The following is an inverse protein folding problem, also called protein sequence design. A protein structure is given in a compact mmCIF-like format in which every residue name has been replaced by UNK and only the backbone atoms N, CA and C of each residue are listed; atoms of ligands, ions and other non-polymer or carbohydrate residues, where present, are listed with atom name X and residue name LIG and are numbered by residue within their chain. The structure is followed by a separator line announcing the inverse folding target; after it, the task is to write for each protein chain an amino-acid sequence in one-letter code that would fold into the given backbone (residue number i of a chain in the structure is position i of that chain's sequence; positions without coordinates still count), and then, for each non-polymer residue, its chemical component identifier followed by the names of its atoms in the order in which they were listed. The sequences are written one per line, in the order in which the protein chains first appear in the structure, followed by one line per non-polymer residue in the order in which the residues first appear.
data_IF_642648246179
#
_entry.id   IF_642648246179
#
_cell.length_a   1.000
_cell.length_b   1.000
_cell.length_c   1.000
_cell.angle_alpha   90.00
_cell.angle_beta   90.00
_cell.angle_gamma   90.00
#
_symmetry.space_group_name_H-M   'P 1'
#
loop_
_entity.id
_entity.type
_entity.pdbx_description
1 polymer ?
#
# COMPACT_ATOMS: atom_id res chain seq x y z
N UNK A 1 -41.92 80.95 -12.08
CA UNK A 1 -40.68 80.45 -12.23
C UNK A 1 -41.12 80.30 -13.84
N UNK A 2 -41.18 80.93 -14.61
CA UNK A 2 -41.61 80.68 -16.07
C UNK A 2 -40.28 81.46 -17.05
N UNK A 3 -40.26 82.77 -16.09
CA UNK A 3 -38.70 83.51 -16.73
C UNK A 3 -37.47 82.97 -16.44
N UNK A 4 -37.28 81.66 -15.25
CA UNK A 4 -36.20 81.11 -15.08
C UNK A 4 -35.99 80.10 -15.87
N UNK A 5 -37.13 79.25 -16.14
CA UNK A 5 -37.36 78.24 -17.39
C UNK A 5 -36.82 78.92 -18.54
N UNK A 6 -37.05 79.96 -18.92
CA UNK A 6 -36.75 80.37 -20.02
C UNK A 6 -35.33 80.66 -19.63
N UNK A 7 -34.76 81.24 -19.08
CA UNK A 7 -32.88 81.64 -18.99
C UNK A 7 -32.65 80.12 -18.73
N UNK A 8 -33.00 78.89 -18.80
CA UNK A 8 -32.41 78.00 -18.73
C UNK A 8 -32.38 77.33 -19.70
N UNK A 9 -33.16 77.41 -21.04
CA UNK A 9 -33.21 77.06 -22.12
C UNK A 9 -31.17 77.11 -23.44
N UNK A 10 -30.68 77.70 -23.13
CA UNK A 10 -29.37 77.65 -23.68
C UNK A 10 -28.74 76.58 -22.78
N UNK A 11 -28.49 76.50 -21.47
CA UNK A 11 -27.92 75.68 -21.00
C UNK A 11 -28.61 73.84 -20.49
N UNK A 12 -29.38 73.72 -21.34
CA UNK A 12 -29.94 72.68 -21.51
C UNK A 12 -29.50 71.30 -21.98
N UNK A 13 -28.29 71.30 -22.95
CA UNK A 13 -27.25 70.42 -23.47
C UNK A 13 -26.43 70.27 -22.13
N UNK A 14 -25.96 71.27 -21.44
CA UNK A 14 -25.54 70.57 -20.39
C UNK A 14 -26.10 69.69 -19.21
N UNK A 15 -26.97 69.16 -18.96
CA UNK A 15 -27.83 69.46 -17.84
C UNK A 15 -28.26 67.81 -18.01
N UNK A 16 -28.33 66.66 -17.30
CA UNK A 16 -28.39 65.46 -17.02
C UNK A 16 -29.54 64.81 -17.09
N UNK A 17 -30.60 66.01 -16.81
CA UNK A 17 -31.92 65.71 -16.80
C UNK A 17 -32.74 67.25 -16.59
N UNK A 18 -34.14 67.35 -17.14
CA UNK A 18 -34.79 68.00 -17.13
C UNK A 18 -34.95 69.02 -15.14
N UNK A 19 -35.17 70.17 -15.94
CA UNK A 19 -35.14 70.98 -14.66
C UNK A 19 -36.28 70.99 -13.27
N UNK A 20 -36.64 70.64 -12.46
CA UNK A 20 -37.82 70.85 -11.37
C UNK A 20 -37.52 72.02 -10.70
N UNK A 21 -39.11 72.54 -10.17
CA UNK A 21 -39.34 73.42 -9.50
C UNK A 21 -38.25 73.55 -8.34
N UNK A 22 -38.13 72.20 -7.86
CA UNK A 22 -37.26 72.13 -6.31
C UNK A 22 -35.81 72.72 -7.06
N UNK A 23 -35.14 72.57 -8.17
CA UNK A 23 -34.06 72.80 -8.39
C UNK A 23 -33.69 74.06 -8.56
N UNK A 24 -34.94 74.81 -9.22
CA UNK A 24 -35.22 76.09 -9.20
C UNK A 24 -34.89 77.01 -7.87
N UNK A 25 -35.60 76.73 -7.02
CA UNK A 25 -35.79 76.78 -5.40
C UNK A 25 -34.53 76.62 -4.96
N UNK A 26 -33.09 75.56 -5.10
CA UNK A 26 -32.34 75.50 -4.62
C UNK A 26 -31.51 76.81 -5.18
N UNK A 27 -31.44 76.63 -6.77
CA UNK A 27 -31.02 78.30 -7.24
C UNK A 27 -31.08 79.33 -6.74
N UNK A 28 -32.14 79.89 -6.46
CA UNK A 28 -32.19 81.24 -6.03
C UNK A 28 -31.77 81.13 -4.42
N UNK A 29 -31.77 80.20 -3.71
CA UNK A 29 -31.04 79.99 -2.48
C UNK A 29 -29.55 79.86 -2.37
N UNK A 30 -28.83 80.44 -3.07
CA UNK A 30 -27.49 80.02 -3.09
C UNK A 30 -27.16 80.71 -2.14
N UNK A 31 -25.88 80.54 -1.28
CA UNK A 31 -25.78 82.00 -0.52
C UNK A 31 -24.40 82.30 -1.21
N UNK A 32 -24.51 83.92 -0.95
CA UNK A 32 -23.20 84.67 -2.03
C UNK A 32 -21.88 84.22 -2.04
N UNK A 33 -21.29 83.41 -0.53
CA UNK A 33 -20.08 82.92 -1.08
C UNK A 33 -19.57 81.29 -1.60
N UNK A 34 -20.59 80.57 -2.51
CA UNK A 34 -20.54 79.88 -3.30
C UNK A 34 -20.58 80.44 -4.70
N UNK A 35 -20.72 81.63 -4.83
CA UNK A 35 -20.39 82.17 -5.99
C UNK A 35 -18.95 82.61 -6.05
N UNK A 36 -18.33 82.93 -5.35
CA UNK A 36 -16.87 83.60 -5.44
C UNK A 36 -16.40 82.11 -6.44
N UNK A 37 -15.42 83.11 -7.31
CA UNK A 37 -14.76 81.99 -8.32
C UNK A 37 -13.69 80.72 -7.82
N UNK A 38 -13.38 80.88 -6.56
CA UNK A 38 -13.19 79.78 -5.57
C UNK A 38 -13.96 78.29 -5.14
N UNK A 39 -15.29 78.93 -4.70
CA UNK A 39 -16.20 77.64 -4.60
C UNK A 39 -16.61 76.86 -6.45
N UNK A 40 -16.67 78.35 -7.54
CA UNK A 40 -16.89 77.55 -8.78
C UNK A 40 -16.11 76.81 -9.15
N UNK A 41 -14.35 76.86 -8.92
CA UNK A 41 -13.67 76.25 -9.40
C UNK A 41 -13.44 74.86 -8.44
N UNK A 42 -14.13 75.04 -7.34
CA UNK A 42 -14.12 73.40 -6.21
C UNK A 42 -15.16 72.58 -6.71
N UNK A 43 -16.79 72.92 -6.95
CA UNK A 43 -17.70 72.72 -8.13
C UNK A 43 -17.19 72.14 -9.21
N UNK A 44 -16.59 72.72 -10.15
CA UNK A 44 -15.81 72.45 -11.48
C UNK A 44 -15.20 70.97 -11.10
N UNK A 45 -14.10 70.69 -10.34
CA UNK A 45 -13.69 69.94 -9.98
C UNK A 45 -14.71 68.59 -8.87
N UNK A 46 -15.12 69.29 -8.02
CA UNK A 46 -15.98 67.96 -7.82
C UNK A 46 -16.86 67.56 -9.03
N UNK A 47 -16.94 68.10 -9.86
CA UNK A 47 -17.87 67.65 -11.20
C UNK A 47 -17.59 66.94 -11.83
N UNK A 48 -15.66 67.06 -11.99
CA UNK A 48 -15.25 66.11 -13.03
C UNK A 48 -14.60 64.74 -11.82
N UNK A 49 -14.61 65.14 -10.99
CA UNK A 49 -14.35 63.45 -10.35
C UNK A 49 -15.68 62.81 -10.32
N UNK A 50 -16.90 63.40 -10.38
CA UNK A 50 -18.11 62.60 -10.12
C UNK A 50 -18.33 62.13 -11.63
N UNK A 51 -17.77 62.97 -12.73
CA UNK A 51 -18.01 62.30 -14.53
C UNK A 51 -17.08 61.07 -14.58
N UNK A 52 -15.92 61.52 -13.82
CA UNK A 52 -15.09 60.01 -13.56
C UNK A 52 -15.33 58.88 -13.33
N UNK A 53 -15.67 59.10 -11.82
CA UNK A 53 -16.18 57.85 -11.08
C UNK A 53 -17.57 57.20 -11.65
N UNK A 54 -18.58 58.13 -12.41
CA UNK A 54 -19.95 57.64 -13.45
C UNK A 54 -19.39 57.03 -14.75
N UNK A 55 -18.25 57.32 -15.41
CA UNK A 55 -17.42 56.66 -16.57
C UNK A 55 -17.09 55.42 -16.01
N UNK A 56 -16.36 55.46 -14.27
CA UNK A 56 -15.68 53.79 -13.99
C UNK A 56 -16.98 52.80 -13.39
N UNK A 57 -17.92 53.24 -12.83
CA UNK A 57 -19.27 52.91 -12.85
C UNK A 57 -19.59 52.31 -14.15
N UNK A 58 -19.94 52.53 -15.07
CA UNK A 58 -20.14 52.95 -15.85
C UNK A 58 -19.31 51.38 -16.76
N UNK A 59 -18.28 51.70 -16.59
CA UNK A 59 -17.64 50.53 -17.13
C UNK A 59 -17.02 49.28 -16.02
N UNK A 60 -17.79 49.40 -15.09
CA UNK A 60 -17.59 48.29 -14.07
C UNK A 60 -19.20 47.46 -14.51
N UNK A 61 -19.96 48.05 -15.06
CA UNK A 61 -21.54 47.61 -14.84
C UNK A 61 -21.39 47.16 -16.26
N UNK A 62 -20.77 47.59 -17.33
CA UNK A 62 -20.82 47.39 -18.59
C UNK A 62 -19.94 45.71 -18.39
N UNK A 63 -19.16 45.59 -17.80
CA UNK A 63 -17.74 44.30 -17.23
C UNK A 63 -17.91 43.94 -16.18
N UNK A 64 -19.76 43.11 -15.63
CA UNK A 64 -19.61 42.44 -14.37
C UNK A 64 -18.56 41.42 -13.96
N UNK A 65 -18.38 40.61 -14.84
CA UNK A 65 -18.04 39.73 -14.52
C UNK A 65 -16.40 39.57 -14.30
N UNK A 66 -15.60 40.41 -14.96
CA UNK A 66 -14.90 41.33 -13.96
C UNK A 66 -14.76 41.77 -12.89
N UNK A 67 -15.44 42.89 -12.71
CA UNK A 67 -15.62 43.57 -11.42
C UNK A 67 -16.36 42.28 -10.39
N UNK A 68 -17.10 41.30 -10.90
CA UNK A 68 -17.59 40.38 -9.81
C UNK A 68 -15.67 39.62 -9.29
N UNK A 69 -15.52 39.38 -10.30
CA UNK A 69 -13.82 38.46 -10.46
C UNK A 69 -13.16 39.57 -9.60
N UNK A 70 -12.66 40.57 -9.73
CA UNK A 70 -11.87 41.04 -9.36
C UNK A 70 -12.37 41.43 -7.51
N UNK A 71 -14.09 41.50 -7.66
CA UNK A 71 -14.53 41.53 -5.57
C UNK A 71 -14.16 40.42 -5.29
N UNK A 72 -13.96 39.05 -5.62
CA UNK A 72 -13.94 37.85 -5.07
C UNK A 72 -12.43 37.75 -5.01
N UNK A 73 -11.53 38.69 -5.68
CA UNK A 73 -10.15 38.34 -5.64
C UNK A 73 -9.56 39.35 -4.34
N UNK A 74 -10.29 40.21 -4.10
CA UNK A 74 -10.43 41.12 -2.59
C UNK A 74 -10.20 41.13 -1.44
N UNK A 75 -11.98 39.96 -1.53
CA UNK A 75 -12.37 39.07 -0.64
C UNK A 75 -11.29 38.08 -0.30
N UNK A 76 -11.01 37.04 -0.86
CA UNK A 76 -9.47 36.47 -0.79
C UNK A 76 -8.37 37.13 0.01
N UNK A 77 -8.15 38.39 -0.54
CA UNK A 77 -6.86 38.81 0.09
C UNK A 77 -7.08 39.21 1.33
N UNK A 78 -7.96 39.99 1.58
CA UNK A 78 -8.64 40.59 2.94
C UNK A 78 -8.92 39.20 4.11
N UNK A 79 -9.55 38.21 3.46
CA UNK A 79 -9.82 37.43 4.29
C UNK A 79 -9.24 35.88 4.51
N UNK A 80 -8.61 35.96 3.40
CA UNK A 80 -7.50 33.94 3.09
C UNK A 80 -6.80 34.31 4.09
N UNK A 81 -5.66 35.34 4.70
CA UNK A 81 -4.58 35.21 5.62
C UNK A 81 -4.84 34.57 6.41
N UNK A 82 -3.92 33.38 6.71
CA UNK A 82 -4.15 32.49 8.04
C UNK A 82 -5.20 31.69 8.07
N UNK A 83 -6.06 31.17 7.11
CA UNK A 83 -7.49 30.84 7.09
C UNK A 83 -7.24 29.29 5.93
N UNK A 84 -5.86 28.61 6.17
CA UNK A 84 -5.57 27.91 5.03
C UNK A 84 -6.24 26.62 5.10
N UNK A 85 -6.83 25.86 4.33
CA UNK A 85 -7.25 24.37 4.31
C UNK A 85 -6.65 23.20 5.36
N UNK A 86 -7.65 23.16 6.71
CA UNK A 86 -7.07 22.37 7.75
C UNK A 86 -7.56 21.13 7.49
N UNK A 87 -8.07 20.25 6.65
CA UNK A 87 -8.17 19.15 5.93
C UNK A 87 -7.40 18.48 4.32
N UNK A 88 -6.71 17.89 4.61
CA UNK A 88 -6.15 17.17 3.54
C UNK A 88 -7.00 16.46 2.81
N UNK A 89 -7.03 16.42 1.63
CA UNK A 89 -7.80 15.45 0.30
C UNK A 89 -6.68 14.05 0.37
N UNK A 90 -6.98 13.32 1.11
CA UNK A 90 -6.47 12.06 0.33
C UNK A 90 -7.31 11.11 -0.06
N UNK A 91 -7.15 10.02 -1.15
CA UNK A 91 -8.20 9.31 -1.87
C UNK A 91 -7.78 8.00 -0.75
N UNK A 92 -9.00 8.04 -0.26
CA UNK A 92 -9.24 6.80 0.26
C UNK A 92 -9.40 5.45 -0.35
N UNK A 93 -8.92 4.31 -0.72
CA UNK A 93 -9.40 3.26 -0.98
C UNK A 93 -10.67 2.46 -0.61
N UNK A 94 -11.77 1.96 -0.78
CA UNK A 94 -12.69 1.64 -0.18
C UNK A 94 -12.00 0.21 0.40
N UNK A 95 -11.85 -0.02 1.38
CA UNK A 95 -11.39 -0.97 2.40
C UNK A 95 -12.62 -1.88 2.57
N UNK A 96 -12.25 -3.11 1.20
CA UNK A 96 -13.04 -4.02 1.45
C UNK A 96 -12.79 -4.65 3.07
N UNK A 97 -14.02 -4.31 3.94
CA UNK A 97 -13.88 -5.16 5.25
C UNK A 97 -13.41 -6.08 5.71
N UNK A 98 -13.79 -6.87 4.39
CA UNK A 98 -13.35 -8.64 4.69
C UNK A 98 -11.59 -8.76 5.09
N UNK A 99 -10.59 -7.78 4.85
CA UNK A 99 -9.24 -7.57 4.54
C UNK A 99 -8.38 -7.16 5.55
N UNK A 100 -9.34 -6.28 6.38
CA UNK A 100 -8.81 -5.91 7.70
C UNK A 100 -9.86 -6.48 9.04
N UNK A 101 -9.80 -7.48 9.25
CA UNK A 101 -10.35 -8.21 10.55
C UNK A 101 -9.16 -8.63 11.03
N UNK A 102 -8.75 -7.79 11.92
CA UNK A 102 -7.69 -8.37 13.67
C UNK A 102 -7.66 -9.45 13.87
N UNK A 103 -6.90 -10.12 13.34
CA UNK A 103 -6.59 -11.90 14.21
C UNK A 103 -6.78 -11.67 15.32
N UNK A 104 -7.89 -11.90 15.97
CA UNK A 104 -8.10 -11.67 17.21
C UNK A 104 -8.18 -12.90 18.03
N UNK A 105 -8.08 -14.06 17.63
CA UNK A 105 -8.28 -15.60 17.75
C UNK A 105 -7.56 -16.23 18.03
N UNK A 106 -6.90 -17.21 18.54
CA UNK A 106 -6.07 -18.17 18.44
C UNK A 106 -6.26 -19.33 18.13
N UNK A 107 -5.81 -20.48 16.83
CA UNK A 107 -6.23 -21.64 16.27
C UNK A 107 -5.19 -22.49 17.32
N UNK A 108 -5.94 -23.45 17.43
CA UNK A 108 -5.62 -24.48 18.07
C UNK A 108 -5.67 -25.93 17.64
N UNK A 109 -4.59 -26.60 17.52
CA UNK A 109 -5.47 -28.42 17.39
C UNK A 109 -4.47 -29.71 18.02
N UNK A 110 -6.23 -30.67 18.48
CA UNK A 110 -5.93 -31.85 19.18
C UNK A 110 -5.49 -32.95 17.65
N UNK A 111 -4.28 -33.09 17.42
CA UNK A 111 -3.87 -33.88 16.52
C UNK A 111 -4.23 -35.69 16.45
N UNK A 112 -4.02 -36.06 17.66
CA UNK A 112 -4.24 -37.60 18.22
C UNK A 112 -6.15 -37.58 18.22
N UNK A 113 -6.84 -36.41 18.66
CA UNK A 113 -8.23 -36.75 18.75
C UNK A 113 -8.91 -36.07 16.93
N UNK A 114 -8.36 -35.39 16.83
CA UNK A 114 -8.70 -35.28 15.28
C UNK A 114 -9.32 -34.01 15.31
N UNK A 115 -9.19 -32.83 16.91
CA UNK A 115 -9.85 -31.26 16.65
C UNK A 115 -9.27 -30.13 16.72
N UNK A 116 -10.24 -29.27 15.83
CA UNK A 116 -9.46 -28.06 15.56
C UNK A 116 -10.34 -27.11 16.20
N UNK A 117 -9.99 -25.42 16.66
CA UNK A 117 -10.71 -24.72 17.25
C UNK A 117 -10.18 -23.41 17.76
N UNK A 118 -11.06 -23.06 18.36
CA UNK A 118 -10.40 -21.57 19.10
C UNK A 118 -10.12 -21.76 20.81
N UNK A 119 -11.64 -22.51 21.21
CA UNK A 119 -11.40 -23.11 22.61
C UNK A 119 -10.70 -24.07 23.04
N UNK A 120 -9.95 -24.50 22.55
CA UNK A 120 -8.76 -25.58 22.82
C UNK A 120 -7.35 -25.15 23.10
N UNK A 121 -7.35 -24.27 23.85
CA UNK A 121 -6.65 -23.35 24.91
C UNK A 121 -5.55 -23.92 25.19
N UNK A 122 -5.40 -25.57 25.51
CA UNK A 122 -4.56 -26.71 26.06
C UNK A 122 -3.83 -27.35 25.02
N UNK A 123 -4.20 -27.20 23.98
CA UNK A 123 -3.42 -28.16 22.43
C UNK A 123 -2.63 -27.15 22.00
N UNK A 124 -1.93 -27.34 20.79
CA UNK A 124 -1.16 -26.98 20.23
C UNK A 124 -1.26 -25.97 19.37
N UNK A 125 -0.61 -24.56 19.49
CA UNK A 125 -0.94 -23.30 19.10
C UNK A 125 -0.41 -23.93 17.83
N UNK A 126 -1.25 -22.77 16.46
CA UNK A 126 -0.80 -22.74 15.11
C UNK A 126 -0.78 -21.72 14.70
N UNK A 127 -1.48 -20.29 14.24
CA UNK A 127 -1.55 -20.00 14.37
C UNK A 127 -2.62 -18.31 14.60
N UNK A 128 -2.75 -17.10 14.60
CA UNK A 128 -3.80 -16.15 14.93
C UNK A 128 -4.69 -16.26 13.91
N UNK A 129 -5.80 -16.76 14.17
CA UNK A 129 -7.06 -16.57 12.76
C UNK A 129 -7.97 -15.42 12.82
N UNK A 130 -8.85 -14.88 12.18
CA UNK A 130 -10.00 -14.45 12.57
C UNK A 130 -11.40 -14.81 12.30
N UNK A 131 -12.46 -14.81 12.54
CA UNK A 131 -13.66 -15.55 12.82
C UNK A 131 -14.31 -15.91 11.38
N UNK A 132 -13.64 -14.84 10.15
CA UNK A 132 -14.67 -14.76 8.95
C UNK A 132 -13.16 -16.03 8.05
N UNK A 133 -12.53 -16.63 8.79
CA UNK A 133 -11.27 -17.00 7.76
C UNK A 133 -11.63 -18.82 7.77
N UNK A 134 -11.04 -19.18 6.47
CA UNK A 134 -11.45 -20.62 6.47
C UNK A 134 -10.14 -21.07 7.05
N UNK A 135 -10.24 -22.36 7.57
CA UNK A 135 -9.68 -23.40 7.57
C UNK A 135 -9.48 -24.12 6.81
N UNK A 136 -8.12 -24.97 6.45
CA UNK A 136 -7.71 -26.31 5.56
C UNK A 136 -6.71 -27.18 6.11
N UNK A 137 -7.60 -28.33 6.29
CA UNK A 137 -7.31 -29.10 7.42
C UNK A 137 -6.77 -30.69 6.76
N UNK A 138 -5.34 -31.34 6.82
CA UNK A 138 -5.38 -32.62 6.16
C UNK A 138 -5.26 -33.52 7.48
N UNK A 139 -6.05 -34.79 6.86
CA UNK A 139 -5.74 -36.23 8.02
C UNK A 139 -4.66 -37.49 7.36
N UNK A 140 -4.11 -38.20 8.31
CA UNK A 140 -3.47 -39.31 7.68
C UNK A 140 -3.96 -40.10 7.06
N UNK A 141 -5.36 -40.36 6.97
CA UNK A 141 -5.99 -41.29 5.71
C UNK A 141 -6.10 -40.29 4.40
N UNK A 142 -5.64 -39.40 4.05
CA UNK A 142 -5.83 -38.62 2.91
C UNK A 142 -7.07 -38.08 2.33
N UNK A 143 -7.46 -37.51 3.59
CA UNK A 143 -8.87 -36.45 3.79
C UNK A 143 -8.31 -34.79 4.18
N UNK A 144 -9.02 -34.16 3.15
CA UNK A 144 -9.22 -32.55 3.12
C UNK A 144 -10.46 -32.48 3.36
N UNK A 145 -10.40 -31.03 4.43
CA UNK A 145 -11.13 -30.63 4.84
C UNK A 145 -11.43 -29.22 4.87
N UNK A 146 -12.07 -27.99 4.35
CA UNK A 146 -11.97 -26.63 4.91
C UNK A 146 -13.24 -26.25 5.27
N UNK A 147 -13.43 -25.76 6.66
CA UNK A 147 -14.72 -25.25 7.05
C UNK A 147 -14.10 -23.50 8.06
N UNK A 148 -15.32 -23.27 8.22
CA UNK A 148 -14.94 -21.60 9.13
C UNK A 148 -14.20 -22.00 10.22
N UNK A 149 -13.36 -20.64 10.60
CA UNK A 149 -13.19 -20.85 12.07
C UNK A 149 -14.65 -20.72 13.33
N UNK A 150 -14.89 -22.40 14.01
CA UNK A 150 -15.30 -22.09 15.62
C UNK A 150 -14.95 -22.49 16.38
N UNK A 151 -15.40 -22.71 17.55
CA UNK A 151 -15.32 -22.86 18.84
C UNK A 151 -14.44 -24.82 19.03
N UNK A 152 -14.96 -25.69 18.04
CA UNK A 152 -14.12 -27.12 17.98
C UNK A 152 -14.96 -27.72 16.55
N UNK A 153 -14.41 -27.93 15.83
CA UNK A 153 -14.94 -28.79 14.92
C UNK A 153 -13.73 -30.34 14.67
N UNK A 154 -14.32 -31.05 14.55
CA UNK A 154 -14.08 -32.53 14.08
C UNK A 154 -13.65 -32.60 12.70
N UNK A 155 -12.16 -32.91 12.15
CA UNK A 155 -11.71 -33.33 10.95
C UNK A 155 -11.52 -34.74 10.50
N UNK A 156 -11.29 -35.28 11.53
CA UNK A 156 -10.64 -36.71 11.70
C UNK A 156 -9.33 -37.14 12.51
N UNK A 157 -9.22 -38.29 12.75
CA UNK A 157 -7.81 -38.71 13.78
C UNK A 157 -6.56 -38.08 13.08
N UNK A 158 -5.63 -38.33 13.69
CA UNK A 158 -4.17 -37.68 13.30
C UNK A 158 -3.96 -37.03 12.05
N UNK A 159 -4.12 -35.27 12.53
CA UNK A 159 -4.58 -34.29 11.60
C UNK A 159 -2.35 -34.51 11.33
N UNK A 160 -2.38 -34.34 10.25
CA UNK A 160 -0.98 -33.94 9.26
C UNK A 160 -1.29 -32.14 8.95
N UNK A 161 -1.36 -31.98 8.71
CA UNK A 161 -1.79 -30.55 8.65
C UNK A 161 -2.55 -29.52 8.78
N UNK A 162 -2.54 -28.45 9.24
CA UNK A 162 -3.55 -27.28 9.58
C UNK A 162 -3.26 -25.76 9.25
N UNK A 163 -3.73 -25.27 8.51
CA UNK A 163 -3.92 -23.48 7.90
C UNK A 163 -4.37 -23.13 7.13
N UNK A 164 -4.39 -21.71 7.70
CA UNK A 164 -5.45 -20.62 7.07
C UNK A 164 -5.71 -20.71 5.67
N UNK A 165 -6.96 -21.14 5.02
CA UNK A 165 -6.92 -21.59 3.62
C UNK A 165 -7.24 -20.16 2.67
N UNK A 166 -6.18 -19.97 2.21
CA UNK A 166 -5.96 -18.59 1.02
C UNK A 166 -7.11 -19.22 -0.52
N UNK A 167 -8.36 -18.28 -0.03
CA UNK A 167 -9.63 -18.79 -1.64
C UNK A 167 -8.53 -18.35 -2.70
N UNK A 168 -8.86 -19.09 -4.23
CA UNK A 168 -7.73 -18.69 -5.39
C UNK A 168 -6.19 -18.66 -5.48
N UNK A 169 -5.85 -18.94 -3.89
CA UNK A 169 -4.13 -19.08 -3.84
C UNK A 169 -3.68 -20.28 -4.84
N UNK A 170 -2.98 -19.76 -5.75
CA UNK A 170 -2.32 -20.52 -6.78
C UNK A 170 -0.93 -21.65 -6.39
N UNK A 171 -0.25 -20.30 -5.38
CA UNK A 171 1.02 -20.54 -5.02
C UNK A 171 1.56 -21.53 -3.94
N UNK A 172 0.76 -21.77 -3.10
CA UNK A 172 0.82 -22.76 -2.20
C UNK A 172 0.33 -24.08 -2.96
N UNK A 173 1.93 -24.74 -2.77
CA UNK A 173 1.79 -26.27 -2.90
C UNK A 173 1.53 -27.02 -2.49
N UNK A 174 1.23 -28.34 -1.98
CA UNK A 174 1.10 -29.51 -1.54
C UNK A 174 1.87 -30.60 -1.93
N UNK A 175 2.87 -31.03 -1.38
CA UNK A 175 3.53 -32.48 -1.58
C UNK A 175 3.00 -33.31 -0.77
N UNK A 176 2.32 -34.46 -1.44
CA UNK A 176 1.69 -35.48 -1.14
C UNK A 176 2.72 -36.74 -1.33
N UNK A 177 2.59 -37.97 -0.48
CA UNK A 177 3.23 -39.48 -0.70
C UNK A 177 2.37 -39.75 0.02
N UNK A 178 1.92 -40.77 -0.45
CA UNK A 178 0.00 -41.84 0.01
C UNK A 178 0.64 -43.22 -0.44
N UNK A 179 0.09 -43.93 0.49
CA UNK A 179 -0.30 -45.45 -0.39
C UNK A 179 -1.89 -45.36 -0.05
N UNK A 180 -2.18 -46.18 -1.47
CA UNK A 180 -3.52 -46.29 -1.82
C UNK A 180 -4.52 -47.93 -0.98
N UNK A 181 -4.93 -47.44 0.19
CA UNK A 181 -5.34 -48.86 0.41
C UNK A 181 -4.15 -50.07 1.68
N UNK A 182 -4.36 -50.75 2.11
CA UNK A 182 -3.15 -51.40 3.08
C UNK A 182 -2.25 -52.23 2.06
N UNK A 183 -2.55 -52.82 1.02
CA UNK A 183 -1.70 -53.46 0.35
C UNK A 183 -1.38 -52.80 -1.36
N UNK A 184 -1.89 -51.76 -1.59
CA UNK A 184 -1.89 -50.81 -2.98
C UNK A 184 -0.12 -50.26 -2.75
N UNK A 185 -0.36 -49.48 -3.93
CA UNK A 185 1.00 -48.77 -4.49
C UNK A 185 1.03 -47.37 -3.76
N UNK A 186 2.59 -47.32 -3.77
CA UNK A 186 2.53 -45.87 -3.00
C UNK A 186 2.97 -45.11 -4.19
N UNK A 187 2.04 -43.68 -4.61
CA UNK A 187 1.87 -42.60 -5.05
C UNK A 187 2.57 -41.16 -4.59
N UNK A 188 3.21 -40.00 -5.54
CA UNK A 188 3.71 -39.07 -5.12
C UNK A 188 3.23 -38.15 -5.75
N UNK A 189 2.67 -36.78 -5.68
CA UNK A 189 1.82 -35.55 -6.46
C UNK A 189 2.02 -34.72 -5.61
N UNK A 190 2.22 -33.59 -6.52
CA UNK A 190 2.23 -31.97 -6.19
C UNK A 190 0.98 -31.43 -6.68
N UNK A 191 0.35 -30.77 -5.67
CA UNK A 191 -1.24 -30.47 -6.07
C UNK A 191 -1.36 -28.84 -4.95
N UNK A 192 -2.22 -27.77 -6.18
CA UNK A 192 -2.83 -27.05 -5.26
C UNK A 192 -4.18 -26.84 -5.22
N UNK A 193 -4.89 -26.05 -4.16
CA UNK A 193 -5.75 -25.71 -3.50
C UNK A 193 -6.44 -24.90 -4.02
N UNK A 194 -7.24 -24.60 -5.05
CA UNK A 194 -7.61 -23.39 -5.34
C UNK A 194 -9.23 -22.91 -4.71
N UNK A 195 -10.10 -23.98 -4.96
CA UNK A 195 -11.67 -23.89 -4.51
C UNK A 195 -11.98 -24.91 -4.19
N UNK A 196 -13.06 -25.11 -2.99
CA UNK A 196 -13.58 -26.26 -2.46
C UNK A 196 -14.59 -25.64 -1.81
N UNK A 197 -15.75 -26.10 -1.89
CA UNK A 197 -16.69 -26.38 -0.82
C UNK A 197 -16.43 -26.20 0.57
N UNK A 198 -16.86 -25.68 1.06
CA UNK A 198 -16.56 -25.54 2.66
C UNK A 198 -17.80 -27.13 3.21
N UNK A 199 -17.23 -27.14 4.40
CA UNK A 199 -17.63 -28.60 5.41
C UNK A 199 -17.60 -29.72 4.41
N UNK A 200 -17.40 -30.08 2.95
CA UNK A 200 -16.92 -31.09 2.36
C UNK A 200 -15.96 -31.75 3.00
N UNK A 201 -15.89 -33.28 2.58
CA UNK A 201 -14.84 -33.85 2.88
C UNK A 201 -14.43 -34.42 1.46
N UNK A 202 -12.82 -34.04 0.71
CA UNK A 202 -12.61 -34.47 -0.17
C UNK A 202 -11.55 -35.64 0.08
N UNK A 203 -11.18 -36.86 -0.64
CA UNK A 203 -10.04 -37.88 -0.75
C UNK A 203 -9.38 -37.55 -1.72
N UNK A 204 -7.88 -37.79 -1.41
CA UNK A 204 -6.58 -36.75 -1.90
C UNK A 204 -6.41 -38.12 -2.48
N UNK A 205 -6.85 -39.45 -2.18
CA UNK A 205 -6.29 -40.78 -2.84
C UNK A 205 -6.97 -40.77 -3.98
N UNK A 206 -7.06 -42.69 -4.17
CA UNK A 206 -8.52 -43.05 -5.01
C UNK A 206 -9.30 -43.64 -4.46
N UNK A 207 -9.66 -42.73 -3.16
CA UNK A 207 -10.52 -43.40 -2.59
C UNK A 207 -10.95 -44.99 -1.63
N UNK A 208 -9.65 -45.75 -1.71
CA UNK A 208 -9.37 -47.11 -1.54
C UNK A 208 -9.38 -46.72 0.03
N UNK A 209 -9.88 -48.00 0.51
CA UNK A 209 -10.26 -48.04 2.44
C UNK A 209 -8.88 -48.22 2.99
N UNK A 210 -8.46 -47.99 4.00
CA UNK A 210 -7.16 -48.16 4.51
C UNK A 210 -5.99 -47.35 3.63
N UNK A 211 -6.36 -46.31 3.06
CA UNK A 211 -5.16 -45.70 2.74
C UNK A 211 -4.31 -44.54 4.10
N UNK A 212 -3.01 -44.44 3.59
CA UNK A 212 -2.34 -43.76 4.77
C UNK A 212 -0.99 -42.79 3.89
N UNK A 213 -1.36 -41.92 4.19
CA UNK A 213 -0.43 -40.69 3.96
C UNK A 213 0.76 -40.83 4.96
N UNK A 214 2.23 -41.32 4.29
CA UNK A 214 3.21 -41.20 4.91
C UNK A 214 3.97 -39.38 4.87
N UNK A 215 3.65 -38.54 3.81
CA UNK A 215 4.85 -37.80 3.72
C UNK A 215 3.74 -36.52 3.51
N UNK A 216 3.31 -34.88 4.00
CA UNK A 216 2.34 -33.96 3.81
C UNK A 216 3.53 -33.05 3.51
N UNK A 217 3.73 -32.21 3.01
CA UNK A 217 4.67 -30.48 3.15
C UNK A 217 2.89 -29.65 2.30
N UNK A 218 3.51 -28.86 3.23
CA UNK A 218 2.91 -27.30 2.32
C UNK A 218 3.93 -26.13 2.28
N UNK A 219 4.16 -26.05 1.16
CA UNK A 219 4.93 -24.72 0.38
C UNK A 219 4.19 -23.61 -0.35
N UNK A 220 4.28 -22.88 0.70
CA UNK A 220 3.54 -21.53 0.18
C UNK A 220 4.00 -20.96 -1.06
N UNK A 221 5.22 -21.21 -1.48
CA UNK A 221 5.91 -20.40 -2.00
C UNK A 221 6.65 -21.70 -3.26
N UNK A 222 5.32 -22.76 -3.14
CA UNK A 222 5.50 -24.24 -4.41
C UNK A 222 7.43 -24.32 -4.00
N UNK A 223 7.79 -24.11 -3.04
CA UNK A 223 9.33 -24.61 -2.89
C UNK A 223 9.27 -26.58 -3.04
N UNK A 224 10.44 -26.66 -3.78
CA UNK A 224 10.46 -27.98 -4.00
C UNK A 224 11.72 -29.16 -3.40
N UNK A 225 10.65 -30.01 -2.19
CA UNK A 225 11.79 -30.48 -1.36
C UNK A 225 12.43 -31.77 -2.22
N UNK A 226 13.83 -31.84 -1.54
CA UNK A 226 13.89 -33.61 -1.60
C UNK A 226 13.54 -34.82 -0.67
N UNK A 227 13.23 -35.78 -1.09
CA UNK A 227 12.57 -36.91 0.11
C UNK A 227 13.12 -37.91 0.06
N UNK A 228 13.38 -38.54 1.27
CA UNK A 228 13.85 -40.39 1.01
C UNK A 228 13.00 -40.82 1.41
N UNK A 229 12.59 -42.18 0.47
CA UNK A 229 11.65 -43.23 0.61
C UNK A 229 12.52 -44.28 1.30
N UNK A 230 12.33 -44.87 2.36
CA UNK A 230 12.71 -45.81 3.25
C UNK A 230 12.07 -47.28 3.06
N UNK A 231 12.21 -48.19 2.69
CA UNK A 231 11.36 -49.66 2.22
C UNK A 231 11.46 -50.07 3.56
N UNK A 232 10.43 -50.85 3.94
CA UNK A 232 10.80 -52.42 4.33
C UNK A 232 11.75 -53.14 4.23
N UNK A 233 12.37 -53.73 4.73
CA UNK A 233 13.34 -55.49 4.14
C UNK A 233 12.28 -56.24 4.24
N UNK A 234 12.18 -57.02 2.74
CA UNK A 234 11.64 -57.97 2.02
C UNK A 234 13.04 -58.61 1.11
N UNK A 235 12.57 -59.95 1.60
CA UNK A 235 14.03 -60.56 0.78
C UNK A 235 13.76 -60.28 -0.73
N UNK A 236 14.88 -60.41 -1.27
CA UNK A 236 15.10 -60.04 -2.57
C UNK A 236 14.98 -58.35 -3.23
N UNK A 237 15.03 -57.47 -2.16
CA UNK A 237 14.81 -56.34 -2.24
C UNK A 237 16.79 -55.45 -2.32
N UNK A 238 16.80 -55.24 -3.52
CA UNK A 238 17.93 -54.59 -3.44
C UNK A 238 18.55 -53.06 -3.12
N UNK A 239 17.89 -52.39 -2.90
CA UNK A 239 17.75 -51.01 -2.34
C UNK A 239 16.70 -50.68 -1.66
N UNK A 240 16.75 -50.18 -0.28
CA UNK A 240 16.08 -50.00 0.72
C UNK A 240 15.79 -48.28 1.00
N UNK A 241 15.91 -48.10 -0.01
CA UNK A 241 15.98 -46.23 -0.22
C UNK A 241 15.71 -46.03 -1.36
N UNK A 242 14.98 -45.28 -1.68
CA UNK A 242 14.60 -44.12 -2.62
C UNK A 242 14.27 -42.53 -2.57
N UNK A 243 15.57 -42.05 -3.54
CA UNK A 243 15.43 -40.50 -3.08
C UNK A 243 14.60 -40.25 -4.39
N UNK A 244 13.88 -38.96 -3.83
CA UNK A 244 12.94 -38.56 -4.86
C UNK A 244 13.26 -36.71 -4.66
N UNK A 245 13.08 -36.21 -5.53
CA UNK A 245 12.99 -34.88 -6.25
C UNK A 245 11.55 -34.70 -6.39
N UNK A 246 10.75 -33.89 -5.45
CA UNK A 246 9.66 -33.22 -6.03
C UNK A 246 9.70 -31.97 -7.51
N UNK A 247 10.98 -31.28 -7.08
CA UNK A 247 11.20 -30.20 -8.19
C UNK A 247 10.92 -30.81 -9.79
N UNK A 248 10.90 -32.70 -10.13
CA UNK A 248 10.63 -33.05 -11.35
C UNK A 248 9.43 -33.31 -11.79
N UNK A 249 8.69 -32.75 -10.68
CA UNK A 249 7.17 -33.48 -10.53
C UNK A 249 6.22 -32.10 -11.40
N UNK A 250 5.53 -32.07 -11.94
CA UNK A 250 4.68 -30.87 -12.34
C UNK A 250 3.59 -30.89 -11.51
N UNK A 251 2.99 -29.58 -10.90
CA UNK A 251 2.08 -29.18 -10.36
C UNK A 251 0.89 -29.99 -11.12
N UNK A 252 -0.12 -30.92 -10.29
CA UNK A 252 -1.42 -31.08 -10.88
C UNK A 252 -2.67 -30.69 -10.15
N UNK A 253 -3.85 -31.10 -10.36
CA UNK A 253 -4.92 -30.79 -9.67
C UNK A 253 -5.26 -31.66 -8.23
N UNK A 254 -5.67 -31.43 -7.41
CA UNK A 254 -5.98 -32.35 -6.18
C UNK A 254 -6.51 -33.64 -5.99
N UNK A 255 -6.99 -34.10 -7.17
CA UNK A 255 -8.00 -35.20 -7.82
C UNK A 255 -6.98 -36.09 -8.48
N UNK A 256 -5.85 -35.47 -9.02
CA UNK A 256 -4.51 -36.32 -9.74
C UNK A 256 -4.56 -37.55 -8.68
N UNK A 257 -4.08 -38.72 -9.25
CA UNK A 257 -3.38 -40.18 -8.85
C UNK A 257 -1.88 -39.57 -8.54
N UNK A 258 -1.43 -39.13 -8.74
CA UNK A 258 -0.01 -38.66 -9.13
C UNK A 258 1.10 -40.22 -9.63
N UNK A 259 2.25 -39.93 -9.58
CA UNK A 259 3.15 -40.71 -10.13
C UNK A 259 3.56 -42.27 -9.16
N UNK A 260 4.16 -42.96 -9.90
CA UNK A 260 4.37 -44.14 -8.45
C UNK A 260 5.52 -43.91 -7.94
N UNK A 261 5.28 -44.50 -6.65
CA UNK A 261 7.03 -44.33 -6.20
C UNK A 261 7.39 -45.79 -6.19
N UNK A 262 6.54 -46.29 -5.38
CA UNK A 262 6.87 -48.11 -5.60
C UNK A 262 5.87 -48.97 -5.30
N UNK A 263 5.81 -50.05 -5.30
CA UNK A 263 5.24 -50.94 -5.26
C UNK A 263 5.43 -52.11 -3.83
N UNK A 264 6.61 -51.19 -3.46
CA UNK A 264 6.75 -52.46 -2.17
C UNK A 264 6.17 -51.15 -0.79
N UNK A 265 6.54 -51.91 0.11
CA UNK A 265 5.87 -51.48 1.42
C UNK A 265 6.80 -50.57 1.86
N UNK A 266 6.52 -49.14 2.14
CA UNK A 266 7.11 -48.39 2.82
C UNK A 266 7.27 -47.84 4.31
N UNK A 267 8.12 -47.72 4.72
CA UNK A 267 8.24 -48.06 6.01
C UNK A 267 7.95 -46.79 6.81
N UNK A 268 8.95 -45.08 6.42
CA UNK A 268 9.08 -44.13 6.53
C UNK A 268 9.59 -43.11 4.81
N UNK A 269 9.03 -41.78 5.54
CA UNK A 269 9.30 -40.69 4.10
C UNK A 269 10.47 -40.03 5.30
N UNK A 270 11.45 -39.34 4.82
CA UNK A 270 12.41 -38.58 6.00
C UNK A 270 12.67 -37.54 4.71
N UNK A 271 12.47 -36.18 5.10
CA UNK A 271 13.20 -35.25 4.67
C UNK A 271 14.61 -35.20 4.19
N UNK A 272 15.40 -35.05 2.89
CA UNK A 272 16.44 -34.90 2.64
C UNK A 272 17.11 -33.48 2.42
N UNK A 273 16.22 -32.81 2.00
CA UNK A 273 16.82 -31.11 1.53
C UNK A 273 15.46 -30.29 1.83
N UNK A 274 15.36 -29.03 2.03
CA UNK A 274 14.49 -28.03 1.97
C UNK A 274 14.95 -27.78 0.16
N UNK A 275 13.37 -27.54 -0.57
CA UNK A 275 13.51 -27.12 -1.87
C UNK A 275 13.88 -25.38 -2.04
N UNK A 276 14.57 -25.09 -2.95
CA UNK A 276 14.28 -23.82 -3.53
C UNK A 276 12.97 -23.61 -4.05
N UNK A 277 12.68 -22.37 -4.24
CA UNK A 277 10.97 -21.87 -4.95
C UNK A 277 11.11 -22.58 -6.47
N UNK A 278 10.25 -23.66 -6.79
CA UNK A 278 9.89 -23.84 -8.58
C UNK A 278 9.20 -23.31 -9.29
N UNK A 279 8.68 -21.70 -8.80
CA UNK A 279 7.32 -21.08 -9.16
C UNK A 279 8.36 -19.82 -10.24
N UNK A 280 7.68 -19.29 -11.09
CA UNK A 280 8.29 -18.19 -11.73
C UNK A 280 8.08 -16.53 -10.90
N UNK A 281 8.88 -16.02 -11.11
CA UNK A 281 8.64 -14.52 -9.84
C UNK A 281 7.71 -13.87 -10.72
N UNK A 282 7.14 -13.02 -9.69
CA UNK A 282 5.61 -12.27 -10.00
C UNK A 282 6.30 -10.92 -10.06
N UNK A 283 6.28 -9.78 -10.72
CA UNK A 283 6.18 -8.77 -10.98
C UNK A 283 5.26 -7.56 -9.94
N UNK A 284 6.33 -6.79 -9.12
CA UNK A 284 5.68 -6.12 -8.20
C UNK A 284 6.19 -4.62 -8.20
N UNK A 285 5.24 -3.36 -8.01
CA UNK A 285 5.07 -1.89 -7.99
C UNK A 285 4.84 -1.35 -6.89
N UNK A 286 5.73 -0.37 -6.50
CA UNK A 286 5.23 0.48 -4.76
C UNK A 286 4.21 1.30 -5.95
N UNK A 287 3.15 1.78 -4.64
CA UNK A 287 2.29 2.68 -4.82
C UNK A 287 2.58 3.62 -4.13
N UNK A 288 3.03 4.75 -4.20
CA UNK A 288 3.20 5.68 -3.32
C UNK A 288 2.19 6.92 -2.85
N UNK A 289 0.78 6.24 -3.47
CA UNK A 289 -0.45 7.15 -2.85
C UNK A 289 -1.08 5.99 -1.38
N UNK A 290 -0.67 5.11 -1.94
CA UNK A 290 -1.58 4.12 -0.80
C UNK A 290 -0.34 3.62 -0.22
N UNK A 291 0.59 3.73 -0.08
CA UNK A 291 2.16 3.10 0.29
C UNK A 291 1.85 1.99 0.32
N UNK A 292 1.73 0.79 -0.41
CA UNK A 292 1.26 -0.71 -0.32
C UNK A 292 1.87 -0.83 -1.84
N UNK A 293 1.87 -2.29 -2.04
CA UNK A 293 2.58 -3.00 -2.62
C UNK A 293 1.21 -3.17 -3.58
N UNK A 294 1.40 -3.42 -5.27
CA UNK A 294 0.03 -3.92 -5.98
C UNK A 294 1.21 -4.81 -7.39
N UNK A 295 -0.11 -5.23 -8.27
CA UNK A 295 0.32 -6.24 -9.29
C UNK A 295 0.03 -5.43 -10.63
N UNK A 296 -0.77 -4.40 -10.08
CA UNK A 296 -1.72 -3.99 -11.29
C UNK A 296 -0.61 -2.60 -12.12
N UNK A 297 0.77 -3.11 -12.12
CA UNK A 297 1.64 -1.97 -12.87
C UNK A 297 1.23 -0.10 -12.29
N UNK A 298 0.95 -0.55 -11.48
CA UNK A 298 1.21 1.09 -10.86
C UNK A 298 2.11 1.77 -9.84
N UNK A 299 2.71 2.88 -10.53
CA UNK A 299 3.75 3.18 -9.01
C UNK A 299 4.90 2.85 -9.43
N UNK A 300 6.33 2.30 -8.89
CA UNK A 300 7.58 2.18 -9.30
C UNK A 300 7.69 0.54 -8.90
N UNK A 301 8.18 0.83 -9.95
CA UNK A 301 8.56 -1.12 -10.44
C UNK A 301 9.74 -1.44 -9.12
N UNK A 302 9.56 -2.44 -8.45
CA UNK A 302 10.63 -3.09 -8.01
C UNK A 302 11.59 -4.45 -8.26
N UNK A 303 10.49 -5.13 -9.26
CA UNK A 303 11.45 -5.90 -10.09
C UNK A 303 10.63 -7.25 -9.91
N UNK A 304 11.01 -8.60 -10.46
CA UNK A 304 10.38 -9.55 -10.10
C UNK A 304 10.59 -10.70 -8.61
N UNK A 305 9.35 -10.93 -7.68
CA UNK A 305 10.14 -11.37 -6.90
C UNK A 305 9.70 -12.87 -6.61
N UNK A 306 10.29 -13.86 -5.87
CA UNK A 306 10.04 -15.32 -5.92
C UNK A 306 10.71 -15.62 -4.57
N UNK A 307 10.39 -16.99 -4.17
CA UNK A 307 10.78 -17.85 -3.12
C UNK A 307 11.03 -16.75 -1.51
N UNK A 308 12.54 -16.33 -1.52
CA UNK A 308 12.79 -15.48 0.06
C UNK A 308 13.36 -14.27 -0.40
N UNK A 309 12.64 -13.73 -1.26
CA UNK A 309 13.18 -12.45 -2.29
C UNK A 309 12.72 -11.12 -1.01
N UNK A 310 13.37 -10.27 -0.71
CA UNK A 310 13.41 -9.35 0.38
C UNK A 310 12.73 -8.04 -0.42
N UNK A 311 12.37 -7.04 0.54
CA UNK A 311 12.05 -5.32 0.06
C UNK A 311 12.94 -4.80 0.93
N UNK A 312 13.37 -3.81 0.54
CA UNK A 312 14.44 -3.41 1.18
C UNK A 312 13.67 -1.56 1.67
N UNK A 313 13.63 -1.18 2.74
CA UNK A 313 12.97 0.17 2.80
C UNK A 313 13.88 0.89 3.85
N UNK A 314 13.80 2.18 3.32
CA UNK A 314 14.31 3.19 4.36
C UNK A 314 13.71 4.56 4.73
N UNK A 315 13.40 5.15 6.26
CA UNK A 315 12.64 5.95 6.26
C UNK A 315 13.38 7.31 6.53
N UNK A 316 13.32 8.73 6.16
CA UNK A 316 13.55 9.92 6.32
C UNK A 316 14.50 10.11 7.56
N UNK A 317 13.81 9.56 8.79
CA UNK A 317 14.54 9.54 10.14
C UNK A 317 15.77 8.42 10.23
N UNK A 318 16.08 7.87 8.73
CA UNK A 318 17.26 6.55 8.90
C UNK A 318 16.47 4.94 9.62
N UNK A 319 15.36 5.07 9.11
CA UNK A 319 15.55 3.21 10.46
C UNK A 319 14.92 2.89 8.38
N UNK A 320 16.11 1.68 8.61
CA UNK A 320 16.48 0.71 7.83
C UNK A 320 15.73 -0.54 8.47
N UNK A 321 14.62 -1.27 7.39
CA UNK A 321 14.03 -2.82 7.68
C UNK A 321 13.61 -3.64 6.37
N UNK A 322 13.91 -4.93 6.53
CA UNK A 322 13.22 -5.64 5.55
C UNK A 322 11.90 -6.31 5.18
N UNK A 323 11.02 -5.55 3.92
CA UNK A 323 9.81 -6.90 4.62
C UNK A 323 9.95 -7.85 3.41
N UNK A 324 9.20 -8.77 3.79
CA UNK A 324 8.22 -9.90 2.71
C UNK A 324 7.87 -8.78 1.73
N UNK A 325 7.39 -9.40 0.11
CA UNK A 325 6.52 -9.12 -0.85
C UNK A 325 5.33 -9.16 -0.48
N UNK A 326 4.77 -9.11 0.67
CA UNK A 326 3.24 -9.42 1.12
C UNK A 326 2.49 -7.79 0.32
N UNK A 327 0.95 -8.40 -0.21
CA UNK A 327 0.70 -7.13 -0.74
C UNK A 327 -0.48 -6.63 0.09
N UNK A 328 -0.52 -7.16 1.55
CA UNK A 328 -1.01 -6.85 3.00
C UNK A 328 -0.47 -5.61 3.39
N UNK A 329 1.22 -5.99 2.89
CA UNK A 329 2.05 -4.42 3.85
C UNK A 329 2.23 -3.12 3.36
N UNK A 330 1.31 -2.51 4.74
CA UNK A 330 1.29 -1.03 4.29
C UNK A 330 2.98 -0.47 5.09
N UNK A 331 3.49 0.31 3.93
CA UNK A 331 4.65 0.54 4.22
C UNK A 331 4.10 2.17 5.24
N UNK A 332 5.92 2.82 5.35
CA UNK A 332 5.69 3.88 6.61
C UNK A 332 5.45 5.37 5.77
N UNK A 333 4.66 5.62 6.31
CA UNK A 333 4.42 6.98 5.49
C UNK A 333 5.66 8.35 5.06
N UNK A 334 6.49 7.86 5.75
CA UNK A 334 8.15 8.45 5.50
C UNK A 334 9.13 7.95 4.73
N UNK A 335 9.03 7.06 4.20
CA UNK A 335 9.73 6.34 3.25
C UNK A 335 10.47 7.07 2.25
N UNK A 336 11.56 7.07 2.13
CA UNK A 336 12.11 7.57 1.04
C UNK A 336 12.76 6.93 0.35
N UNK A 337 13.30 5.82 0.53
CA UNK A 337 13.59 4.75 -0.50
C UNK A 337 13.21 3.26 0.22
N UNK A 338 12.74 2.25 -1.43
CA UNK A 338 12.60 1.24 -1.23
C UNK A 338 12.73 0.53 -3.06
N UNK A 339 13.33 -0.78 -2.54
CA UNK A 339 14.05 -1.41 -3.60
C UNK A 339 14.34 -2.77 -3.65
N UNK A 340 14.13 -3.93 -4.50
CA UNK A 340 14.63 -5.15 -3.94
C UNK A 340 15.80 -5.59 -3.31
N UNK A 341 15.81 -6.34 -2.27
CA UNK A 341 16.99 -6.24 -1.31
C UNK A 341 17.91 -7.19 -2.36
N UNK A 342 18.93 -7.01 -2.30
CA UNK A 342 20.19 -7.79 -2.87
C UNK A 342 21.59 -7.72 -1.98
N UNK A 343 22.03 -8.66 -1.22
CA UNK A 343 22.73 -8.55 -0.85
C UNK A 343 23.92 -7.96 -0.80
N UNK A 344 24.00 -8.21 -1.82
CA UNK A 344 26.28 -8.23 -2.60
C UNK A 344 25.87 -6.45 -2.60
N UNK A 345 24.77 -5.96 -3.09
CA UNK A 345 24.60 -4.09 -3.37
C UNK A 345 25.26 -3.68 -2.00
N UNK A 346 26.04 -2.81 -2.40
CA UNK A 346 26.59 -1.49 -1.44
C UNK A 346 25.11 -0.29 -1.87
N UNK A 347 24.90 0.07 -0.50
CA UNK A 347 23.65 1.35 -0.42
C UNK A 347 24.88 2.18 0.11
N UNK A 348 24.96 3.56 -0.68
CA UNK A 348 25.35 4.46 0.04
C UNK A 348 24.07 5.39 0.11
N UNK A 349 24.19 6.34 1.43
CA UNK A 349 23.95 7.23 2.14
C UNK A 349 24.12 8.97 2.12
N UNK A 350 23.42 10.31 2.03
CA UNK A 350 23.80 11.43 2.58
C UNK A 350 22.78 11.34 3.51
N UNK A 351 22.98 11.66 5.01
CA UNK A 351 22.53 12.02 6.40
C UNK A 351 22.45 13.54 6.87
N UNK A 352 22.26 14.32 7.48
CA UNK A 352 21.96 15.35 8.30
C UNK A 352 22.48 14.65 9.49
N UNK A 353 23.13 15.39 10.63
CA UNK A 353 23.51 14.89 11.74
C UNK A 353 22.54 15.67 12.87
N UNK A 354 22.09 15.82 13.40
CA UNK A 354 21.42 16.90 13.97
C UNK A 354 21.98 17.44 15.70
N UNK A 355 23.02 16.66 16.33
CA UNK A 355 24.02 16.65 16.90
C UNK A 355 24.70 17.69 16.63
N UNK A 356 25.45 17.27 15.27
CA UNK A 356 26.81 17.58 14.86
C UNK A 356 26.72 19.21 13.62
N UNK A 357 25.35 19.25 13.44
CA UNK A 357 24.46 20.24 12.41
C UNK A 357 25.59 20.17 11.01
N UNK A 358 25.66 18.73 10.80
CA UNK A 358 26.25 18.72 9.40
C UNK A 358 26.50 17.19 8.43
N UNK A 359 26.70 17.23 7.90
CA UNK A 359 26.19 16.72 6.60
C UNK A 359 27.20 15.54 6.73
N UNK A 360 26.90 14.08 6.59
CA UNK A 360 28.04 12.75 6.90
C UNK A 360 27.11 11.73 5.47
N UNK A 361 28.63 11.26 5.19
CA UNK A 361 28.23 9.78 3.94
C UNK A 361 28.42 8.57 4.57
N UNK A 362 27.55 7.68 4.42
CA UNK A 362 28.01 6.65 5.20
C UNK A 362 27.37 6.01 3.85
N UNK A 363 28.17 4.78 3.48
CA UNK A 363 28.10 3.47 2.64
C UNK A 363 28.41 2.19 3.14
N UNK A 364 27.50 1.32 3.12
CA UNK A 364 27.45 -0.11 3.67
C UNK A 364 26.91 -0.71 2.84
N UNK A 365 26.94 -2.13 3.29
CA UNK A 365 26.20 -3.33 2.61
C UNK A 365 25.20 -3.80 3.36
N UNK A 366 23.49 -3.60 2.95
CA UNK A 366 22.54 -4.18 3.91
C UNK A 366 22.40 -5.61 4.34
N UNK A 367 22.19 -5.20 5.58
CA UNK A 367 21.73 -6.40 6.32
C UNK A 367 20.19 -7.03 6.36
N UNK A 368 20.34 -8.70 6.25
CA UNK A 368 18.64 -8.86 6.29
C UNK A 368 18.38 -8.59 7.07
N UNK A 369 18.03 -7.75 8.03
CA UNK A 369 17.20 -7.50 9.21
C UNK A 369 15.34 -7.02 9.35
N UNK A 370 14.53 -8.03 10.00
CA UNK A 370 13.45 -7.64 9.35
C UNK A 370 12.76 -6.75 10.75
N UNK A 371 13.76 -6.96 11.90
CA UNK A 371 13.61 -5.32 12.74
C UNK A 371 14.10 -4.03 12.38
N UNK A 372 12.91 -3.49 12.64
CA UNK A 372 12.93 -1.66 12.07
C UNK A 372 14.44 -1.32 13.12
N UNK A 373 15.77 -1.19 12.44
CA UNK A 373 16.88 -0.59 12.84
C UNK A 373 17.58 0.85 12.62
N UNK A 374 17.47 1.24 13.62
CA UNK A 374 18.20 3.44 13.19
C UNK A 374 19.74 2.70 12.69
N UNK A 375 19.85 3.80 11.88
CA UNK A 375 21.33 3.84 10.84
C UNK A 375 22.08 4.73 10.81
N UNK A 376 21.39 5.90 11.51
CA UNK A 376 22.09 7.66 11.74
C UNK A 376 21.63 7.59 12.95
N UNK A 377 22.47 8.85 13.86
CA UNK A 377 22.57 9.01 14.60
C UNK A 377 21.44 9.46 15.60
N UNK A 378 20.49 9.02 16.68
CA UNK A 378 19.21 9.46 17.51
C UNK A 378 19.26 11.08 17.41
N UNK A 379 18.54 11.85 16.90
CA UNK A 379 18.18 13.51 17.21
C UNK A 379 17.01 13.65 16.47
N UNK A 380 16.19 14.72 17.16
CA UNK A 380 15.21 15.45 16.57
C UNK A 380 15.15 15.37 14.74
N UNK A 381 16.64 16.46 15.25
CA UNK A 381 16.63 17.35 13.81
C UNK A 381 17.56 15.91 13.08
N UNK A 382 18.04 15.06 12.81
CA UNK A 382 18.91 13.89 12.36
C UNK A 382 17.69 13.12 11.36
N UNK A 383 18.55 13.56 9.72
CA UNK A 383 17.45 13.45 8.63
C UNK A 383 18.31 12.66 7.63
N UNK A 384 17.48 11.56 7.05
CA UNK A 384 18.13 11.15 5.27
C UNK A 384 18.09 11.99 4.86
N UNK A 385 18.65 12.40 3.49
CA UNK A 385 18.82 13.44 2.23
C UNK A 385 19.02 12.74 1.07
N UNK A 386 19.48 12.03 1.22
CA UNK A 386 19.49 11.04 -0.24
C UNK A 386 19.84 9.69 -0.02
N UNK A 387 19.71 8.46 -0.65
CA UNK A 387 19.94 6.99 -0.86
C UNK A 387 20.30 6.76 -1.90
N UNK A 388 21.16 6.09 -2.17
CA UNK A 388 21.66 5.48 -3.69
C UNK A 388 22.44 3.78 -3.96
N UNK A 389 21.34 2.79 -4.39
CA UNK A 389 22.04 1.63 -4.54
C UNK A 389 23.20 1.51 -5.94
N UNK A 390 23.81 2.80 -6.43
CA UNK A 390 24.64 3.02 -7.89
C UNK A 390 25.81 2.29 -7.04
N UNK A 391 26.73 1.39 -8.22
CA UNK A 391 27.63 0.64 -7.72
C UNK A 391 28.90 1.69 -7.38
N UNK A 392 29.19 2.93 -8.18
CA UNK A 392 30.31 4.64 -8.18
C UNK A 392 29.60 5.62 -7.90
N UNK A 393 28.49 6.19 -7.25
CA UNK A 393 28.01 7.13 -6.99
C UNK A 393 28.83 8.53 -6.85
N UNK A 394 28.34 9.06 -7.80
CA UNK A 394 28.92 10.78 -7.92
C UNK A 394 28.36 11.88 -6.90
N UNK A 395 28.91 12.77 -6.15
CA UNK A 395 27.79 13.71 -5.49
C UNK A 395 28.55 14.65 -5.52
N UNK A 396 27.63 15.59 -6.13
CA UNK A 396 27.83 16.85 -6.57
C UNK A 396 27.39 18.03 -5.10
N UNK A 397 28.70 18.87 -4.59
CA UNK A 397 28.20 19.12 -3.65
C UNK A 397 28.15 20.94 -3.59
N UNK A 398 27.09 22.03 -3.30
CA UNK A 398 27.27 23.22 -3.40
C UNK A 398 27.61 23.53 -2.39
N UNK A 399 28.05 24.55 -2.35
CA UNK A 399 28.12 25.68 -0.82
C UNK A 399 27.94 26.70 -1.16
N UNK A 400 26.84 27.03 -0.61
CA UNK A 400 26.39 28.76 -0.41
C UNK A 400 27.52 29.75 0.11
N UNK A 401 27.97 30.57 -0.93
CA UNK A 401 29.11 31.48 -0.29
C UNK A 401 29.12 32.16 1.28
N UNK A 402 29.65 31.78 2.31
CA UNK A 402 30.28 33.16 3.22
C UNK A 402 30.50 34.33 2.74
N UNK A 403 29.71 35.11 2.81
CA UNK A 403 30.89 36.86 2.70
C UNK A 403 31.95 36.52 2.90
N UNK A 404 33.45 36.62 1.66
CA UNK A 404 34.56 36.66 2.18
C UNK A 404 35.52 35.82 1.44
N UNK A 405 35.09 34.78 0.91
CA UNK A 405 36.27 33.73 0.27
C UNK A 405 35.14 32.72 -0.78
N UNK A 406 36.25 32.73 -1.88
CA UNK A 406 35.79 32.27 -3.27
C UNK A 406 35.22 30.43 -3.26
N UNK A 407 34.26 30.70 -3.96
CA UNK A 407 33.74 28.91 -3.78
C UNK A 407 35.00 27.93 -3.95
N UNK A 408 35.40 27.09 -3.63
CA UNK A 408 35.74 25.73 -3.81
C UNK A 408 35.16 24.87 -4.60
N UNK A 409 34.66 24.51 -5.81
CA UNK A 409 34.10 23.62 -6.40
C UNK A 409 34.33 22.20 -6.09
#
# INVERSE_FOLDING_TARGET
FSYLYDCFKPHRKKLVRDITDEDLNKLTQIPMIRITRFDSAKAEANMKELQELLEQVKHHLNNLVDYAIEYFKTLKKKYGTGRERKTETKQLETIVATQVILANEKLFVNRAEGFIGTALKKDEFITDCSDLDDIIAFTKEGKMKVFKVADKVFVGKDIMHVAIFKKNDERTIYHMVYRDGPKGITFMKRFNVTGITRDKIYDLTKGNTGSTVYWLSANPNGEAEQVQVQLRAVTGLRKLQIDIDFAEMDVKARSAVGNIVTKYTVNKVVLKAKGASTLEGEDFWFDEATQRLNKDEKGTYLGKFSGADGILTLSAKGHYRLYTYDLSHRFEDDLIWIEKFQPELPLSMVYFDGERQQYFVKRFLPEALQVKTLIIPEHENSRVELVTSQVNPLLELHFSKVKGEQPKS
#
